data_IF_049829189879
#
_entry.id   IF_049829189879
#
_cell.length_a   1.000
_cell.length_b   1.000
_cell.length_c   1.000
_cell.angle_alpha   90.00
_cell.angle_beta   90.00
_cell.angle_gamma   90.00
#
_symmetry.space_group_name_H-M   'P 1'
#
loop_
_entity.id
_entity.type
_entity.pdbx_description
1 polymer ?
#
# COMPACT_ATOMS: atom_id res chain seq x y z
N UNK A 1 -8.71 -20.77 22.71
CA UNK A 1 -8.54 -20.20 21.08
C UNK A 1 -7.82 -18.85 21.19
N UNK A 2 -6.91 -18.81 20.04
CA UNK A 2 -5.94 -18.13 19.96
C UNK A 2 -5.99 -17.18 18.51
N UNK A 3 -5.27 -16.30 18.03
CA UNK A 3 -5.89 -15.84 17.04
C UNK A 3 -4.08 -15.64 16.25
N UNK A 4 -4.20 -16.33 14.99
CA UNK A 4 -2.74 -16.62 14.46
C UNK A 4 -2.50 -15.35 13.18
N UNK A 5 -1.25 -14.77 13.50
CA UNK A 5 -1.25 -13.90 12.40
C UNK A 5 -0.24 -14.37 11.45
N UNK A 6 -0.64 -15.25 10.55
CA UNK A 6 0.11 -15.67 9.78
C UNK A 6 0.79 -15.11 8.14
N UNK A 7 2.44 -14.55 7.95
CA UNK A 7 2.41 -13.68 7.12
C UNK A 7 3.79 -13.74 6.39
N UNK A 8 3.90 -13.17 5.05
CA UNK A 8 5.37 -13.09 4.36
C UNK A 8 5.97 -12.05 4.83
N UNK A 9 7.74 -12.00 4.75
CA UNK A 9 8.45 -10.76 5.15
C UNK A 9 9.53 -11.12 3.86
N UNK A 10 10.12 -9.66 3.50
CA UNK A 10 11.57 -9.96 2.70
C UNK A 10 11.20 -9.82 0.93
N UNK A 11 10.32 -9.40 0.38
CA UNK A 11 10.16 -8.83 -0.54
C UNK A 11 10.16 -7.23 -0.34
N UNK A 12 10.15 -6.09 -1.12
CA UNK A 12 10.08 -4.92 -1.89
C UNK A 12 8.97 -4.69 -1.63
N UNK A 13 8.28 -3.81 -1.18
CA UNK A 13 6.83 -2.91 -1.46
C UNK A 13 6.89 -1.51 -1.76
N UNK A 14 5.61 -1.24 -2.29
CA UNK A 14 5.41 0.13 -2.22
C UNK A 14 4.99 0.62 -1.11
N UNK A 15 5.43 1.95 -0.36
CA UNK A 15 5.27 2.62 0.66
C UNK A 15 4.60 3.89 0.47
N UNK A 16 5.04 4.57 -0.13
CA UNK A 16 4.75 6.07 -0.84
C UNK A 16 4.78 6.58 -1.75
N UNK A 17 4.53 7.42 -2.38
CA UNK A 17 4.67 8.02 -3.62
C UNK A 17 4.82 9.53 -3.88
N UNK A 18 5.69 9.92 -4.67
CA UNK A 18 6.11 11.49 -5.07
C UNK A 18 4.78 11.55 -6.00
N UNK A 19 4.63 12.87 -5.80
CA UNK A 19 2.94 13.23 -7.18
C UNK A 19 3.70 14.41 -7.43
N UNK A 20 3.38 14.60 -9.43
CA UNK A 20 3.36 15.67 -9.73
C UNK A 20 2.45 16.55 -9.77
N UNK A 21 2.21 18.12 -9.75
CA UNK A 21 0.77 18.36 -10.25
C UNK A 21 1.05 18.94 -11.66
N UNK A 22 -0.09 18.95 -12.03
CA UNK A 22 -0.33 19.01 -13.48
C UNK A 22 -1.27 20.85 -12.88
N UNK A 23 -1.71 21.21 -14.53
CA UNK A 23 -2.81 22.58 -14.28
C UNK A 23 -4.32 21.87 -13.74
N UNK A 24 -4.91 22.60 -14.05
CA UNK A 24 -6.13 23.00 -13.21
C UNK A 24 -7.36 22.44 -14.19
N UNK A 25 -7.80 21.67 -14.35
CA UNK A 25 -8.93 20.71 -14.67
C UNK A 25 -10.44 21.58 -14.71
N UNK A 26 -10.91 22.51 -15.41
CA UNK A 26 -12.31 22.67 -15.73
C UNK A 26 -13.40 22.11 -16.50
N UNK A 27 -14.32 22.12 -16.01
CA UNK A 27 -15.54 21.82 -16.58
C UNK A 27 -15.02 21.69 -18.07
N UNK A 28 -15.71 21.13 -19.03
CA UNK A 28 -15.89 21.27 -20.34
C UNK A 28 -17.29 21.97 -21.07
N UNK A 29 -17.79 22.68 -19.94
CA UNK A 29 -19.39 23.29 -20.28
C UNK A 29 -19.23 24.27 -20.83
N UNK A 30 -18.72 23.77 -22.61
CA UNK A 30 -19.06 24.28 -23.66
C UNK A 30 -20.86 25.27 -23.55
N UNK A 31 -20.99 26.58 -23.74
CA UNK A 31 -21.69 27.01 -23.97
C UNK A 31 -22.78 26.19 -25.04
N UNK A 32 -24.56 26.25 -24.68
CA UNK A 32 -25.24 24.93 -25.09
C UNK A 32 -25.26 25.34 -26.73
N UNK A 33 -24.64 26.12 -27.66
CA UNK A 33 -24.38 26.45 -28.65
C UNK A 33 -23.33 26.32 -28.84
N UNK A 34 -23.39 25.07 -30.08
CA UNK A 34 -21.95 25.02 -30.91
C UNK A 34 -21.30 26.45 -32.10
N UNK A 35 -21.89 27.35 -32.10
CA UNK A 35 -21.72 29.09 -32.67
C UNK A 35 -21.28 29.89 -31.65
N UNK A 36 -21.15 29.35 -30.28
CA UNK A 36 -21.48 30.95 -29.25
C UNK A 36 -19.80 31.24 -30.01
N UNK A 37 -19.80 32.39 -30.81
CA UNK A 37 -18.87 33.18 -31.18
C UNK A 37 -19.25 34.17 -30.71
N UNK A 38 -17.79 35.48 -29.78
CA UNK A 38 -18.73 37.12 -29.43
C UNK A 38 -18.45 36.79 -30.07
N UNK A 39 -19.87 38.17 -30.07
CA UNK A 39 -20.16 39.55 -31.15
C UNK A 39 -19.37 40.21 -31.40
N UNK A 40 -18.33 40.76 -30.43
CA UNK A 40 -17.53 41.80 -30.45
C UNK A 40 -16.26 41.00 -30.28
N UNK A 41 -14.90 41.69 -30.83
CA UNK A 41 -13.94 40.80 -31.24
C UNK A 41 -13.07 41.85 -30.10
N UNK A 42 -13.11 42.83 -29.33
CA UNK A 42 -12.62 43.37 -28.21
C UNK A 42 -12.84 42.71 -26.52
N UNK A 43 -13.40 41.45 -26.89
CA UNK A 43 -14.35 40.81 -25.77
C UNK A 43 -13.61 39.69 -25.62
N UNK A 44 -13.51 39.02 -26.27
CA UNK A 44 -12.25 37.41 -26.31
C UNK A 44 -11.44 37.78 -25.92
N UNK A 45 -10.54 36.37 -25.75
CA UNK A 45 -9.40 35.79 -25.77
C UNK A 45 -8.71 35.65 -26.95
N UNK A 46 -7.23 35.71 -27.04
CA UNK A 46 -6.87 35.89 -28.39
C UNK A 46 -7.17 34.36 -29.37
N UNK A 47 -7.79 33.95 -28.75
CA UNK A 47 -8.39 32.07 -29.93
C UNK A 47 -9.77 32.99 -30.08
N UNK A 48 -10.28 34.07 -30.12
CA UNK A 48 -11.89 34.20 -30.25
C UNK A 48 -12.85 33.77 -29.46
N UNK A 49 -12.37 33.03 -28.21
CA UNK A 49 -13.52 32.60 -27.40
C UNK A 49 -14.04 33.66 -26.49
N UNK A 50 -15.07 33.32 -26.06
CA UNK A 50 -15.51 34.11 -24.83
C UNK A 50 -14.91 34.03 -23.30
N UNK A 51 -13.98 35.38 -22.95
CA UNK A 51 -13.26 35.16 -21.56
C UNK A 51 -13.99 33.70 -20.23
N UNK A 52 -13.21 32.76 -19.43
CA UNK A 52 -14.21 32.52 -18.53
C UNK A 52 -14.90 33.16 -17.28
N UNK A 53 -15.62 32.74 -16.98
CA UNK A 53 -16.83 33.77 -15.92
C UNK A 53 -15.91 33.89 -14.67
N UNK A 54 -15.60 34.96 -13.92
CA UNK A 54 -15.04 34.84 -12.72
C UNK A 54 -15.49 34.15 -11.73
N UNK A 55 -16.37 33.37 -11.52
CA UNK A 55 -17.07 32.57 -10.64
C UNK A 55 -16.53 30.55 -11.45
N UNK A 56 -15.86 30.52 -12.34
CA UNK A 56 -15.35 29.40 -12.86
C UNK A 56 -14.21 28.45 -11.90
N UNK A 57 -14.67 28.01 -11.11
CA UNK A 57 -14.04 27.19 -10.17
C UNK A 57 -13.54 25.72 -10.91
N UNK A 58 -11.71 25.64 -10.51
CA UNK A 58 -11.94 24.68 -11.41
C UNK A 58 -12.28 23.15 -10.72
N UNK A 59 -12.66 22.23 -11.66
CA UNK A 59 -13.27 21.07 -10.77
C UNK A 59 -12.34 19.89 -10.47
N UNK A 60 -10.95 20.16 -10.55
CA UNK A 60 -10.32 19.10 -10.70
C UNK A 60 -8.36 19.57 -10.85
N UNK A 61 -7.66 19.08 -9.99
CA UNK A 61 -6.16 19.17 -10.53
C UNK A 61 -5.58 17.87 -11.14
N UNK A 62 -5.13 18.19 -11.90
CA UNK A 62 -4.24 16.63 -12.62
C UNK A 62 -3.20 16.37 -11.81
N UNK A 63 -3.41 15.05 -10.97
CA UNK A 63 -1.81 14.78 -10.35
C UNK A 63 -1.39 13.28 -10.82
N UNK A 64 -0.42 13.14 -11.27
CA UNK A 64 0.43 11.31 -11.38
C UNK A 64 1.46 11.59 -10.95
N UNK A 65 2.03 10.16 -10.74
CA UNK A 65 3.26 9.38 -10.39
C UNK A 65 4.85 10.75 -10.97
N UNK A 66 5.53 10.85 -10.27
CA UNK A 66 6.30 11.55 -10.95
C UNK A 66 7.74 10.39 -10.89
N UNK A 67 7.33 10.50 -12.10
CA UNK A 67 8.62 8.87 -12.82
C UNK A 67 10.18 9.07 -13.01
N UNK A 68 9.99 10.86 -12.79
CA UNK A 68 11.64 11.33 -12.72
C UNK A 68 12.56 11.46 -11.79
N UNK A 69 11.60 11.26 -10.46
CA UNK A 69 12.06 11.15 -9.41
C UNK A 69 12.60 9.81 -9.02
N UNK A 70 13.65 9.92 -9.14
CA UNK A 70 14.56 8.25 -8.69
C UNK A 70 15.80 8.67 -7.78
N UNK A 71 15.59 8.13 -6.50
CA UNK A 71 16.87 8.31 -5.56
C UNK A 71 17.07 6.71 -5.17
N UNK A 72 18.47 6.19 -5.78
CA UNK A 72 18.81 4.71 -5.51
C UNK A 72 19.53 5.17 -3.91
N UNK A 73 20.38 6.32 -3.53
CA UNK A 73 20.98 6.08 -2.58
C UNK A 73 20.35 6.37 -0.90
N UNK A 74 19.11 6.72 -1.12
CA UNK A 74 18.33 7.15 0.25
C UNK A 74 18.04 5.83 0.91
N UNK A 75 17.72 5.42 2.09
CA UNK A 75 17.07 4.57 2.70
C UNK A 75 15.99 4.72 3.29
N UNK A 76 14.47 4.84 2.80
CA UNK A 76 14.21 3.96 1.96
C UNK A 76 14.31 4.31 0.36
N UNK A 77 14.44 3.49 -0.41
CA UNK A 77 15.23 3.73 -1.68
C UNK A 77 13.77 4.26 -2.62
N UNK A 78 13.79 5.24 -3.60
CA UNK A 78 13.09 5.81 -4.05
C UNK A 78 13.28 5.51 -5.62
N UNK A 79 12.06 4.50 -6.30
CA UNK A 79 12.35 4.35 -8.30
C UNK A 79 11.31 4.85 -8.38
N UNK A 80 11.16 5.44 -9.69
CA UNK A 80 10.11 5.76 -10.52
C UNK A 80 9.07 6.78 -9.83
N UNK A 81 9.81 7.35 -8.77
CA UNK A 81 8.53 8.08 -7.76
C UNK A 81 8.19 7.40 -6.83
N UNK A 82 7.95 5.85 -6.87
CA UNK A 82 7.67 5.20 -5.76
C UNK A 82 8.96 4.93 -4.61
N UNK A 83 8.18 5.01 -3.47
CA UNK A 83 9.17 5.07 -2.51
C UNK A 83 8.56 3.32 -1.49
N UNK A 84 9.95 2.79 -2.18
CA UNK A 84 9.93 1.22 -2.06
C UNK A 84 10.49 0.82 -0.45
N UNK A 85 9.32 0.22 0.35
CA UNK A 85 9.88 -0.53 1.79
C UNK A 85 10.01 -1.83 1.99
N UNK A 86 10.03 -2.28 2.87
CA UNK A 86 9.30 -3.72 3.12
C UNK A 86 8.39 -4.51 2.94
N UNK A 87 8.05 -5.49 3.11
CA UNK A 87 6.58 -6.04 2.97
C UNK A 87 6.51 -7.26 2.29
N UNK A 88 5.61 -8.21 1.79
CA UNK A 88 5.47 -9.23 1.30
C UNK A 88 5.44 -9.07 -0.61
N UNK A 89 5.51 -8.04 -1.03
CA UNK A 89 5.45 -7.73 -2.46
C UNK A 89 4.41 -6.61 -2.93
N UNK A 90 3.09 -7.03 -1.79
CA UNK A 90 2.06 -5.96 -2.12
C UNK A 90 1.70 -5.78 -1.17
N UNK A 91 1.66 -5.94 0.03
CA UNK A 91 1.31 -5.22 1.28
C UNK A 91 2.54 -5.06 2.10
N UNK A 92 2.72 -3.68 2.77
CA UNK A 92 3.88 -3.22 3.18
C UNK A 92 3.55 -4.24 4.81
N UNK A 93 5.05 -3.95 5.32
CA UNK A 93 5.60 -4.83 6.77
C UNK A 93 4.46 -4.40 7.81
N UNK A 94 4.26 -2.86 7.58
CA UNK A 94 3.33 -2.21 9.26
C UNK A 94 1.83 -2.52 8.96
N UNK A 95 1.55 -2.82 7.72
CA UNK A 95 -0.02 -3.29 7.26
C UNK A 95 0.05 -4.62 7.67
N UNK A 96 0.88 -5.50 7.94
CA UNK A 96 0.36 -7.24 7.68
C UNK A 96 0.66 -7.42 9.43
N UNK A 97 1.39 -6.87 10.20
CA UNK A 97 2.17 -7.38 11.23
C UNK A 97 1.34 -6.18 12.67
N UNK A 98 1.48 -5.11 12.46
CA UNK A 98 1.56 -3.99 13.33
C UNK A 98 0.27 -3.98 14.60
N UNK A 99 -1.10 -4.92 13.93
CA UNK A 99 -2.17 -5.46 14.44
C UNK A 99 -1.65 -6.53 15.46
N UNK A 100 -0.81 -7.42 14.32
CA UNK A 100 -0.98 -9.22 15.56
C UNK A 100 0.15 -8.64 16.69
N UNK A 101 0.72 -7.59 16.51
CA UNK A 101 1.76 -7.26 17.54
C UNK A 101 1.57 -6.47 18.64
N UNK A 102 1.10 -5.26 18.05
CA UNK A 102 0.47 -4.88 19.38
C UNK A 102 -0.95 -4.07 19.19
N UNK A 103 -1.70 -4.26 18.58
CA UNK A 103 -3.36 -3.72 18.65
C UNK A 103 -3.96 -4.45 18.89
N UNK A 104 -3.79 -6.11 18.85
CA UNK A 104 -4.67 -6.85 19.26
C UNK A 104 -4.25 -6.86 20.46
N UNK A 105 -2.82 -6.73 20.97
CA UNK A 105 -2.44 -7.07 22.54
C UNK A 105 -3.31 -6.01 23.64
N UNK A 106 -3.96 -4.92 22.43
CA UNK A 106 -4.52 -3.55 23.63
C UNK A 106 -6.26 -4.26 23.53
N UNK A 107 -6.72 -3.90 24.87
CA UNK A 107 -8.42 -4.00 24.88
C UNK A 107 -8.88 -3.22 24.15
N UNK A 108 -8.91 -2.25 23.75
CA UNK A 108 -9.62 -1.76 22.93
C UNK A 108 -9.96 -2.59 22.00
N UNK A 109 -8.96 -2.92 20.85
CA UNK A 109 -9.20 -4.19 19.79
C UNK A 109 -9.53 -4.96 19.97
N UNK A 110 -9.23 -5.87 21.30
CA UNK A 110 -9.07 -7.54 21.84
C UNK A 110 -10.05 -7.43 23.37
N UNK A 111 -11.13 -6.83 23.29
CA UNK A 111 -11.35 -6.64 24.54
C UNK A 111 -11.73 -8.08 25.40
N UNK A 112 -11.31 -9.50 24.86
CA UNK A 112 -11.50 -10.60 25.44
C UNK A 112 -10.49 -10.95 25.68
N UNK A 113 -9.22 -10.67 25.21
CA UNK A 113 -7.79 -10.78 25.96
C UNK A 113 -7.37 -12.35 24.96
N UNK A 114 -7.98 -12.08 23.97
CA UNK A 114 -7.53 -13.66 23.00
C UNK A 114 -5.73 -13.40 22.89
N UNK A 115 -4.98 -14.25 22.77
CA UNK A 115 -3.22 -14.81 22.51
C UNK A 115 -3.16 -14.53 21.12
N UNK A 116 -2.83 -13.65 20.88
CA UNK A 116 -2.61 -13.67 19.72
C UNK A 116 -1.03 -14.34 19.65
N UNK A 117 -0.63 -14.77 18.09
CA UNK A 117 0.60 -15.43 17.59
C UNK A 117 0.60 -15.30 16.66
N UNK A 118 1.66 -14.27 16.31
CA UNK A 118 2.98 -13.98 15.17
C UNK A 118 3.54 -14.64 14.64
N UNK A 119 3.42 -15.27 13.48
CA UNK A 119 4.72 -15.65 12.71
C UNK A 119 4.66 -15.78 11.20
N UNK A 120 6.00 -15.00 10.69
CA UNK A 120 6.73 -14.19 9.49
C UNK A 120 7.74 -15.21 8.96
N UNK A 121 6.91 -15.32 8.12
CA UNK A 121 7.81 -16.32 6.65
C UNK A 121 8.67 -15.54 5.73
N UNK A 122 10.32 -16.16 6.32
CA UNK A 122 10.94 -15.00 5.14
C UNK A 122 11.15 -15.88 3.79
N UNK A 123 11.01 -14.57 2.72
CA UNK A 123 10.89 -14.90 1.51
C UNK A 123 12.18 -15.09 1.07
N UNK A 124 12.46 -16.71 0.80
CA UNK A 124 13.43 -17.23 -0.04
C UNK A 124 13.13 -18.22 -0.71
N UNK A 125 13.22 -17.41 -2.18
CA UNK A 125 12.79 -18.48 -3.21
C UNK A 125 13.31 -19.61 -3.97
N UNK A 126 12.95 -20.46 -4.41
CA UNK A 126 13.92 -21.19 -5.18
C UNK A 126 13.96 -20.78 -6.71
N UNK A 127 15.26 -21.35 -7.13
CA UNK A 127 15.80 -19.97 -8.55
C UNK A 127 15.17 -20.84 -9.54
N UNK A 128 14.57 -22.48 -9.47
CA UNK A 128 14.24 -22.99 -10.49
C UNK A 128 12.51 -23.00 -10.64
N UNK A 129 11.91 -22.43 -9.37
CA UNK A 129 10.22 -22.28 -9.39
C UNK A 129 10.13 -20.84 -10.26
N UNK A 130 8.90 -21.28 -10.79
CA UNK A 130 8.24 -19.97 -11.06
C UNK A 130 7.62 -19.30 -10.07
N UNK A 131 7.08 -20.02 -9.20
CA UNK A 131 6.64 -19.57 -8.06
C UNK A 131 6.97 -19.73 -6.78
N UNK A 132 8.44 -19.79 -7.06
CA UNK A 132 9.37 -19.14 -5.85
C UNK A 132 9.41 -20.40 -4.91
N UNK A 133 9.09 -21.58 -5.31
CA UNK A 133 9.10 -23.05 -4.55
C UNK A 133 8.49 -23.15 -2.72
N UNK A 134 8.81 -23.64 -2.35
CA UNK A 134 7.99 -24.06 -0.81
C UNK A 134 8.78 -23.50 0.00
N UNK A 135 9.63 -22.53 0.28
CA UNK A 135 9.80 -21.43 0.84
C UNK A 135 9.88 -19.80 0.69
N UNK A 136 8.95 -19.60 -0.60
CA UNK A 136 8.90 -18.61 -1.07
C UNK A 136 7.86 -18.12 0.25
N UNK A 137 7.58 -16.29 0.30
CA UNK A 137 6.64 -15.74 1.20
C UNK A 137 6.22 -14.40 -0.07
N UNK A 138 6.20 -14.62 -0.63
CA UNK A 138 5.20 -12.84 -1.64
C UNK A 138 3.99 -13.25 -1.39
N UNK A 139 3.20 -12.04 -1.43
CA UNK A 139 1.23 -12.08 -1.02
C UNK A 139 0.80 -13.61 -1.70
N UNK A 140 0.70 -13.81 -2.89
CA UNK A 140 0.01 -14.87 -3.35
C UNK A 140 0.89 -15.53 -3.47
N UNK A 141 2.27 -16.29 -3.30
CA UNK A 141 3.07 -17.66 -3.66
C UNK A 141 2.82 -17.85 -2.13
N UNK A 142 3.23 -17.21 -1.46
CA UNK A 142 3.05 -17.73 0.50
C UNK A 142 1.63 -18.85 0.23
N UNK A 143 0.94 -18.65 -0.21
CA UNK A 143 -0.29 -20.26 -0.33
C UNK A 143 0.02 -21.81 -0.74
N UNK A 144 2.01 -21.70 -1.41
CA UNK A 144 2.56 -22.80 -1.66
C UNK A 144 3.90 -22.85 -0.41
N UNK A 145 3.79 -22.12 0.16
CA UNK A 145 5.01 -21.99 1.34
C UNK A 145 4.52 -23.71 1.92
N UNK A 146 5.67 -24.10 2.86
CA UNK A 146 5.21 -25.18 3.08
C UNK A 146 4.95 -25.16 4.63
N UNK A 147 6.14 -23.88 4.98
CA UNK A 147 6.04 -23.59 6.37
C UNK A 147 4.64 -22.57 6.79
N UNK A 148 3.28 -22.16 5.96
CA UNK A 148 2.45 -21.65 6.55
C UNK A 148 1.35 -23.42 6.32
N UNK A 149 1.57 -23.61 5.22
CA UNK A 149 0.48 -25.10 4.92
C UNK A 149 0.73 -26.20 6.34
N UNK A 150 1.62 -26.27 7.06
CA UNK A 150 2.19 -27.43 8.40
C UNK A 150 1.42 -26.01 9.53
N UNK A 151 1.89 -25.09 9.59
CA UNK A 151 0.76 -24.28 10.80
C UNK A 151 -0.51 -24.18 10.02
N UNK A 152 -0.67 -23.93 9.17
CA UNK A 152 -2.38 -23.91 9.37
C UNK A 152 -3.30 -25.82 9.71
N UNK A 153 -2.25 -26.83 8.75
CA UNK A 153 -2.77 -28.03 9.43
C UNK A 153 -2.86 -28.28 10.77
N UNK A 154 -2.00 -27.73 11.59
CA UNK A 154 -1.53 -28.30 12.71
C UNK A 154 -3.07 -27.39 13.71
N UNK A 155 -3.11 -25.96 13.42
CA UNK A 155 -4.15 -25.11 13.86
C UNK A 155 -5.34 -25.69 13.15
N UNK A 156 -5.77 -26.22 12.40
CA UNK A 156 -7.20 -27.05 11.98
C UNK A 156 -7.25 -28.78 12.77
N UNK A 157 -6.35 -29.34 13.18
CA UNK A 157 -6.04 -30.40 13.98
C UNK A 157 -6.29 -30.03 15.40
N UNK A 158 -6.38 -29.18 15.74
CA UNK A 158 -6.49 -28.47 17.28
C UNK A 158 -5.49 -28.00 18.07
N UNK A 159 -3.78 -28.85 17.45
CA UNK A 159 -2.70 -29.28 17.81
C UNK A 159 -1.64 -27.76 17.16
N UNK A 160 -2.36 -26.63 18.12
CA UNK A 160 -1.46 -25.59 18.29
C UNK A 160 -1.19 -24.80 19.17
N UNK A 161 -0.87 -25.59 19.88
CA UNK A 161 0.58 -25.42 21.29
C UNK A 161 1.80 -24.43 21.44
N UNK A 162 2.61 -25.96 20.05
CA UNK A 162 3.16 -25.77 20.14
C UNK A 162 3.95 -24.31 19.00
N UNK A 163 2.93 -23.69 18.62
CA UNK A 163 3.38 -23.09 17.40
C UNK A 163 3.33 -21.58 18.36
N UNK A 164 4.59 -20.95 18.35
CA UNK A 164 5.26 -19.38 18.95
C UNK A 164 5.59 -18.74 18.06
N UNK A 165 5.40 -17.51 18.72
CA UNK A 165 5.78 -16.27 18.17
C UNK A 165 7.03 -16.10 17.02
N UNK A 166 7.41 -16.28 16.12
CA UNK A 166 8.22 -16.07 14.84
C UNK A 166 8.54 -14.73 13.98
N UNK A 167 9.59 -14.01 14.33
CA UNK A 167 9.55 -12.96 13.79
C UNK A 167 10.94 -12.76 12.96
N UNK A 168 10.73 -12.33 11.59
CA UNK A 168 12.33 -12.33 10.65
C UNK A 168 12.40 -10.83 10.48
N UNK A 169 11.39 -9.99 10.91
CA UNK A 169 11.13 -8.38 10.63
C UNK A 169 11.01 -7.64 11.61
N UNK A 170 11.53 -6.31 11.75
CA UNK A 170 11.64 -5.53 12.73
C UNK A 170 10.52 -4.54 13.46
N UNK A 171 9.43 -5.35 13.31
CA UNK A 171 8.19 -4.99 12.71
C UNK A 171 7.31 -4.63 14.43
N UNK A 172 8.18 -5.21 15.32
CA UNK A 172 7.86 -4.90 17.04
C UNK A 172 8.31 -3.28 16.84
N UNK A 173 9.78 -2.77 16.49
CA UNK A 173 9.98 -1.84 16.43
C UNK A 173 9.19 -0.47 15.80
N UNK A 174 8.61 -0.86 14.78
CA UNK A 174 7.82 -0.04 13.82
C UNK A 174 5.92 -0.08 14.63
N UNK A 175 5.78 -1.00 15.03
CA UNK A 175 4.20 -0.78 15.61
C UNK A 175 4.30 -0.02 17.06
N UNK A 176 5.52 0.33 17.60
CA UNK A 176 5.67 0.92 19.14
C UNK A 176 5.74 2.33 18.48
N UNK A 177 5.95 2.68 17.59
CA UNK A 177 5.97 4.07 17.00
C UNK A 177 4.45 4.83 16.51
N UNK A 178 3.43 3.95 16.06
CA UNK A 178 2.11 4.36 16.27
C UNK A 178 1.50 4.72 17.03
N UNK A 179 0.57 5.79 17.29
CA UNK A 179 -0.38 6.17 18.33
C UNK A 179 -1.46 5.55 17.87
N UNK A 180 -1.32 4.47 18.80
CA UNK A 180 -2.53 3.75 18.83
C UNK A 180 -3.54 4.59 19.77
N UNK A 181 -3.77 5.29 20.43
CA UNK A 181 -4.70 5.86 21.30
C UNK A 181 -4.33 7.35 21.13
#
# INVERSE_FOLDING_TARGET
MKIFCLHGHGKETERSYWYARGEYEYDDILADAMQAVCLNTTECDIRGVTPRSPLDLPTSRQNWIDVLVTRENEIPKVKNGVKIGEGDGTVASLSLGAMCVEGWQRKRWNPAGIKTVTYEMAHRPEAMDIRGGATTADHIDILGSSALNEILLKVAAGDSDDIEDHFVSDIRKYAQKIQWD
#
